data_IF_772929954091
#
_entry.id   IF_772929954091
#
_cell.length_a   1.000
_cell.length_b   1.000
_cell.length_c   1.000
_cell.angle_alpha   90.00
_cell.angle_beta   90.00
_cell.angle_gamma   90.00
#
_symmetry.space_group_name_H-M   'P 1'
#
loop_
_entity.id
_entity.type
_entity.pdbx_description
1 polymer ?
#
# COMPACT_ATOMS: atom_id res chain seq x y z
N UNK A 1 -22.04 -1.97 -8.50
CA UNK A 1 -20.91 -1.47 -9.11
C UNK A 1 -20.41 -1.84 -10.66
N UNK A 2 -20.50 -0.78 -11.87
CA UNK A 2 -20.13 -1.18 -12.61
C UNK A 2 -19.13 -2.91 -13.17
N UNK A 3 -18.93 -3.10 -13.68
CA UNK A 3 -18.00 -4.20 -14.09
C UNK A 3 -16.58 -3.53 -14.72
N UNK A 4 -16.73 -2.48 -15.28
CA UNK A 4 -15.85 -1.59 -15.88
C UNK A 4 -14.78 -1.05 -14.83
N UNK A 5 -15.24 -0.89 -14.00
CA UNK A 5 -14.64 0.25 -12.72
C UNK A 5 -13.91 -0.62 -11.72
N UNK A 6 -14.43 -2.20 -11.69
CA UNK A 6 -12.95 -3.14 -10.88
C UNK A 6 -11.95 -3.78 -11.56
N UNK A 7 -12.01 -3.55 -13.22
CA UNK A 7 -10.96 -3.59 -13.76
C UNK A 7 -9.85 -3.38 -14.27
N UNK A 8 -9.72 -2.11 -14.24
CA UNK A 8 -8.49 -1.27 -14.04
C UNK A 8 -7.59 -0.93 -12.90
N UNK A 9 -9.00 -1.48 -11.81
CA UNK A 9 -8.10 -1.25 -10.30
C UNK A 9 -7.41 -2.81 -9.91
N UNK A 10 -7.42 -3.86 -10.71
CA UNK A 10 -7.34 -5.36 -10.80
C UNK A 10 -5.75 -5.29 -11.26
N UNK A 11 -5.64 -4.49 -12.59
CA UNK A 11 -4.73 -4.23 -13.47
C UNK A 11 -3.82 -3.49 -12.66
N UNK A 12 -3.78 -2.11 -11.69
CA UNK A 12 -3.12 -1.34 -11.07
C UNK A 12 -2.80 -2.25 -10.20
N UNK A 13 -2.89 -2.98 -9.34
CA UNK A 13 -2.85 -3.64 -8.69
C UNK A 13 -1.78 -4.86 -9.21
N UNK A 14 -1.67 -5.59 -10.53
CA UNK A 14 -0.73 -6.43 -11.39
C UNK A 14 0.48 -5.66 -11.37
N UNK A 15 0.29 -4.71 -11.97
CA UNK A 15 1.14 -3.56 -12.07
C UNK A 15 2.23 -3.10 -11.03
N UNK A 16 1.39 -2.86 -10.03
CA UNK A 16 1.76 -2.78 -8.64
C UNK A 16 2.75 -4.27 -8.23
N UNK A 17 2.25 -5.53 -8.34
CA UNK A 17 2.85 -6.80 -7.65
C UNK A 17 4.31 -6.33 -8.82
N UNK A 18 4.28 -6.29 -10.55
CA UNK A 18 5.58 -6.45 -11.03
C UNK A 18 6.40 -5.56 -10.71
N UNK A 19 6.01 -3.93 -10.39
CA UNK A 19 7.23 -3.27 -10.01
C UNK A 19 7.24 -3.78 -8.51
N UNK A 20 6.99 -4.65 -7.78
CA UNK A 20 7.78 -4.78 -6.65
C UNK A 20 8.30 -5.89 -6.76
N UNK A 21 8.26 -6.65 -7.59
CA UNK A 21 9.34 -7.61 -8.13
C UNK A 21 10.72 -6.91 -8.59
N UNK A 22 10.32 -6.43 -9.99
CA UNK A 22 11.29 -5.04 -10.82
C UNK A 22 12.23 -4.35 -9.62
N UNK A 23 11.57 -3.76 -8.74
CA UNK A 23 12.42 -2.86 -7.53
C UNK A 23 13.53 -3.99 -7.12
N UNK A 24 13.34 -4.69 -6.25
CA UNK A 24 14.09 -5.87 -5.54
C UNK A 24 15.24 -6.35 -6.02
N UNK A 25 14.70 -6.81 -7.93
CA UNK A 25 16.12 -7.13 -8.64
C UNK A 25 16.59 -5.95 -8.97
N UNK A 26 17.63 -6.21 -9.74
CA UNK A 26 18.64 -4.93 -8.99
C UNK A 26 18.64 -3.95 -10.87
N UNK A 27 17.64 -3.59 -11.02
CA UNK A 27 17.38 -3.20 -12.27
C UNK A 27 18.05 -1.58 -12.38
N UNK A 28 17.71 -0.87 -12.78
CA UNK A 28 18.33 0.27 -13.34
C UNK A 28 17.11 1.58 -13.03
N UNK A 29 15.85 0.55 -12.94
CA UNK A 29 14.78 1.49 -12.81
C UNK A 29 14.29 1.30 -11.33
N UNK A 30 15.12 0.65 -10.54
CA UNK A 30 14.80 0.68 -9.03
C UNK A 30 14.22 1.69 -8.08
N UNK A 31 15.36 3.26 -8.55
CA UNK A 31 14.73 4.22 -8.02
C UNK A 31 13.57 4.68 -8.11
N UNK A 32 13.37 4.70 -9.33
CA UNK A 32 11.75 5.16 -9.91
C UNK A 32 10.85 4.24 -9.59
N UNK A 33 11.05 2.92 -9.54
CA UNK A 33 9.96 2.07 -9.04
C UNK A 33 9.47 2.35 -7.41
N UNK A 34 10.97 2.55 -6.98
CA UNK A 34 10.52 2.60 -5.13
C UNK A 34 10.16 4.00 -4.80
N UNK A 35 9.63 5.00 -5.78
CA UNK A 35 9.38 6.48 -5.04
C UNK A 35 7.83 5.82 -5.58
N UNK A 36 7.22 5.27 -6.21
CA UNK A 36 5.82 5.25 -5.95
C UNK A 36 4.55 3.83 -5.95
N UNK A 37 5.79 3.21 -5.80
CA UNK A 37 4.97 1.70 -6.25
C UNK A 37 4.16 0.88 -4.86
N UNK A 38 4.96 1.12 -3.54
CA UNK A 38 4.43 1.10 -2.41
C UNK A 38 2.88 2.32 -1.44
N UNK A 39 3.43 3.43 -2.16
CA UNK A 39 2.62 4.78 -2.12
C UNK A 39 0.97 4.08 -2.75
N UNK A 40 0.99 3.34 -4.22
CA UNK A 40 0.25 2.72 -5.22
C UNK A 40 -0.60 2.17 -4.30
N UNK A 41 -0.13 0.74 -3.61
CA UNK A 41 -1.21 0.09 -2.79
C UNK A 41 -1.80 0.31 -1.90
N UNK A 42 -1.42 1.69 -1.07
CA UNK A 42 -1.93 2.45 0.65
C UNK A 42 -2.94 3.13 -0.50
N UNK A 43 -2.69 3.53 -1.76
CA UNK A 43 -4.14 4.81 -2.15
C UNK A 43 -4.97 3.98 -2.58
N UNK A 44 -4.80 2.53 -3.06
CA UNK A 44 -5.29 1.60 -3.50
C UNK A 44 -6.32 1.11 -2.49
N UNK A 45 -5.50 0.61 -1.65
CA UNK A 45 -6.37 0.62 -0.22
C UNK A 45 -7.87 1.27 0.31
N UNK A 46 -7.34 2.55 0.30
CA UNK A 46 -8.43 3.78 0.55
C UNK A 46 -9.61 3.88 -0.43
N UNK A 47 -9.24 3.41 -1.86
CA UNK A 47 -10.56 3.24 -2.44
C UNK A 47 -11.40 2.59 -2.12
N UNK A 48 -10.88 1.37 -1.51
CA UNK A 48 -11.94 -0.30 -0.98
C UNK A 48 -12.45 0.37 0.57
N UNK A 49 -12.49 1.42 1.08
CA UNK A 49 -12.89 1.52 2.16
C UNK A 49 -14.29 1.83 1.96
N UNK A 50 -15.16 0.76 2.53
CA UNK A 50 -16.50 0.96 2.86
C UNK A 50 -17.31 1.55 4.01
N UNK A 51 -17.85 2.52 4.22
CA UNK A 51 -17.84 3.10 5.29
C UNK A 51 -19.65 2.67 5.97
N UNK A 52 -20.09 2.16 5.67
CA UNK A 52 -21.62 1.47 5.47
C UNK A 52 -21.20 0.33 6.52
N UNK A 53 -20.19 -0.79 6.74
CA UNK A 53 -20.11 -1.73 8.00
C UNK A 53 -19.99 -1.25 9.00
N UNK A 54 -20.18 -2.02 9.73
CA UNK A 54 -19.76 -1.63 11.60
C UNK A 54 -18.52 -1.60 12.27
N UNK A 55 -18.35 -1.09 12.90
CA UNK A 55 -16.62 -0.83 13.39
C UNK A 55 -15.97 -2.48 13.30
N UNK A 56 -17.02 -3.57 13.69
CA UNK A 56 -16.32 -5.07 14.12
C UNK A 56 -16.47 -5.70 12.85
N UNK A 57 -17.39 -5.34 12.17
CA UNK A 57 -17.12 -5.86 10.52
C UNK A 57 -15.99 -5.58 9.68
N UNK A 58 -15.74 -4.08 10.02
CA UNK A 58 -14.70 -3.64 9.49
C UNK A 58 -13.56 -4.75 9.60
N UNK A 59 -13.18 -4.26 10.77
CA UNK A 59 -11.77 -4.81 11.79
C UNK A 59 -11.93 -6.33 11.14
N UNK A 60 -12.95 -6.94 11.17
CA UNK A 60 -13.01 -8.48 11.06
C UNK A 60 -12.32 -9.29 9.49
N UNK A 61 -13.27 -8.34 8.82
CA UNK A 61 -12.64 -8.35 7.59
C UNK A 61 -11.20 -8.06 7.20
N UNK A 62 -10.91 -7.08 7.49
CA UNK A 62 -9.39 -6.41 6.95
C UNK A 62 -8.34 -7.72 7.91
N UNK A 63 -8.79 -7.58 9.06
CA UNK A 63 -7.73 -8.50 10.10
C UNK A 63 -7.52 -9.77 9.38
N UNK A 64 -8.76 -10.73 8.81
CA UNK A 64 -8.94 -11.59 7.84
C UNK A 64 -7.95 -11.60 6.94
N UNK A 65 -8.39 -10.54 5.94
CA UNK A 65 -7.47 -10.40 5.01
C UNK A 65 -6.32 -9.81 4.94
N UNK A 66 -5.36 -9.52 5.79
CA UNK A 66 -4.50 -9.05 5.64
C UNK A 66 -3.69 -9.55 6.93
N UNK A 67 -4.17 -9.71 8.12
CA UNK A 67 -3.13 -9.78 9.28
C UNK A 67 -2.82 -11.41 9.65
N UNK A 68 -4.08 -11.97 9.07
CA UNK A 68 -3.77 -13.83 9.16
C UNK A 68 -3.12 -14.40 7.76
N UNK A 69 -2.61 -13.50 6.52
CA UNK A 69 -2.05 -14.01 5.91
C UNK A 69 -0.37 -13.19 6.02
N UNK A 70 -0.52 -12.13 6.78
CA UNK A 70 1.01 -11.68 7.77
C UNK A 70 1.69 -12.68 8.36
N UNK A 71 0.60 -13.66 9.41
CA UNK A 71 1.14 -14.11 10.14
C UNK A 71 1.42 -15.61 9.43
N UNK A 72 0.66 -16.16 8.87
CA UNK A 72 0.78 -17.52 7.84
C UNK A 72 2.68 -17.15 7.29
N UNK A 73 2.64 -15.75 6.61
CA UNK A 73 3.87 -15.65 5.38
C UNK A 73 5.01 -15.36 6.55
N UNK A 74 4.92 -14.85 8.27
CA UNK A 74 6.03 -14.50 8.62
C UNK A 74 6.34 -15.49 9.19
N UNK A 75 5.21 -16.54 9.50
CA UNK A 75 5.77 -18.26 10.30
C UNK A 75 6.72 -18.86 9.73
N UNK A 76 6.06 -19.04 7.67
CA UNK A 76 6.78 -19.81 6.70
C UNK A 76 8.53 -19.12 6.34
N UNK A 77 8.17 -17.65 6.37
CA UNK A 77 9.79 -16.79 6.29
C UNK A 77 10.75 -17.20 7.30
N UNK A 78 10.07 -17.20 8.84
CA UNK A 78 11.08 -17.67 9.81
C UNK A 78 11.57 -19.29 9.42
N UNK A 79 10.35 -20.43 9.23
CA UNK A 79 10.82 -21.49 8.99
C UNK A 79 11.96 -21.72 7.64
N UNK A 80 11.57 -21.44 6.40
CA UNK A 80 12.54 -21.16 5.36
C UNK A 80 13.76 -20.72 5.77
N UNK A 81 13.90 -20.07 6.46
CA UNK A 81 15.35 -19.24 6.28
C UNK A 81 15.56 -20.50 7.70
N UNK A 82 15.20 -21.08 8.42
CA UNK A 82 16.14 -21.84 9.31
C UNK A 82 16.31 -22.83 8.38
N UNK A 83 15.48 -23.67 7.34
CA UNK A 83 15.27 -24.75 6.42
C UNK A 83 17.28 -24.44 5.86
N UNK A 84 16.88 -23.04 5.12
CA UNK A 84 18.15 -22.54 4.28
C UNK A 84 19.55 -22.31 5.21
N UNK A 85 19.91 -22.24 6.49
CA UNK A 85 21.08 -21.95 7.43
C UNK A 85 21.16 -23.17 7.78
N UNK A 86 20.26 -24.74 7.78
CA UNK A 86 20.80 -25.85 8.05
C UNK A 86 20.98 -26.56 6.92
N UNK A 87 20.32 -25.91 5.61
CA UNK A 87 21.11 -26.83 4.37
C UNK A 87 22.67 -25.97 4.11
N UNK A 88 22.57 -25.06 4.15
CA UNK A 88 23.67 -24.23 3.67
C UNK A 88 25.06 -23.95 5.00
N UNK A 89 24.51 -24.76 6.04
CA UNK A 89 25.89 -25.07 7.34
C UNK A 89 26.44 -23.48 7.60
N UNK A 90 25.27 -22.68 7.96
CA UNK A 90 25.41 -21.44 8.61
C UNK A 90 24.83 -21.72 10.07
N UNK A 91 25.25 -20.22 10.38
CA UNK A 91 24.64 -20.60 11.72
C UNK A 91 22.99 -20.21 12.15
N UNK A 92 23.00 -21.19 13.59
CA UNK A 92 21.57 -20.94 13.73
C UNK A 92 20.90 -19.97 13.79
N UNK A 93 19.67 -19.51 13.56
CA UNK A 93 18.54 -18.43 13.65
C UNK A 93 18.85 -18.40 15.11
N UNK A 94 18.69 -17.24 15.39
CA UNK A 94 18.37 -16.99 16.95
C UNK A 94 16.60 -16.17 16.65
N UNK A 95 16.61 -17.66 17.41
CA UNK A 95 14.95 -16.92 17.02
C UNK A 95 14.23 -16.31 18.20
N UNK A 96 14.89 -15.68 19.66
CA UNK A 96 14.40 -14.61 20.54
C UNK A 96 14.48 -13.34 20.04
N UNK A 97 15.46 -12.90 18.51
CA UNK A 97 15.60 -12.05 17.89
C UNK A 97 14.46 -12.12 16.80
N UNK A 98 14.42 -12.96 15.87
CA UNK A 98 13.70 -13.30 14.80
C UNK A 98 12.13 -13.06 15.28
N UNK A 99 11.41 -13.88 16.37
CA UNK A 99 10.21 -13.47 16.77
C UNK A 99 9.77 -11.86 17.52
N UNK A 100 11.11 -11.19 17.75
CA UNK A 100 11.05 -9.87 18.16
C UNK A 100 11.08 -8.65 16.89
N UNK A 101 11.49 -9.27 15.84
CA UNK A 101 11.47 -8.81 14.55
C UNK A 101 10.14 -8.77 14.41
N UNK A 102 9.41 -10.17 14.05
CA UNK A 102 7.95 -10.34 13.60
C UNK A 102 6.50 -9.66 14.03
N UNK A 103 7.31 -10.01 15.57
CA UNK A 103 6.00 -9.17 16.23
C UNK A 103 6.46 -8.06 17.03
N UNK A 104 7.56 -7.58 17.10
CA UNK A 104 7.78 -6.12 18.01
C UNK A 104 8.10 -4.85 16.75
N UNK A 105 9.32 -5.21 16.30
CA UNK A 105 10.37 -4.31 16.15
C UNK A 105 9.98 -4.15 14.56
N UNK A 106 9.86 -5.02 13.71
CA UNK A 106 9.49 -5.20 12.18
C UNK A 106 10.08 -3.96 11.52
N UNK A 107 11.69 -3.49 12.01
CA UNK A 107 12.95 -3.20 11.59
C UNK A 107 13.52 -3.37 10.40
N UNK A 108 14.30 -3.09 9.75
CA UNK A 108 15.35 -4.00 8.88
C UNK A 108 16.54 -4.14 9.93
N UNK A 109 17.12 -3.82 11.33
CA UNK A 109 18.00 -4.38 11.18
C UNK A 109 17.63 -5.74 11.91
N UNK A 110 16.55 -6.30 12.57
CA UNK A 110 15.95 -7.32 13.05
C UNK A 110 15.73 -8.66 12.29
N UNK A 111 15.51 -8.20 11.30
CA UNK A 111 14.62 -8.76 9.78
C UNK A 111 15.48 -9.06 8.73
N UNK A 112 16.59 -7.86 8.47
CA UNK A 112 17.30 -7.89 7.40
C UNK A 112 18.09 -9.59 6.47
N UNK A 113 18.00 -10.42 7.66
CA UNK A 113 18.58 -11.90 7.38
C UNK A 113 17.42 -12.77 7.09
N UNK A 114 16.19 -12.40 7.05
CA UNK A 114 14.96 -12.80 7.04
C UNK A 114 14.18 -12.58 5.54
N UNK A 115 13.50 -13.25 5.05
CA UNK A 115 11.86 -12.89 4.72
C UNK A 115 10.99 -12.12 4.72
N UNK A 116 11.01 -12.16 6.17
CA UNK A 116 9.71 -11.18 6.52
C UNK A 116 9.96 -9.88 6.33
N UNK A 117 10.99 -9.40 6.83
CA UNK A 117 11.04 -7.72 6.27
C UNK A 117 10.55 -7.14 5.70
N UNK A 118 9.59 -8.03 4.50
CA UNK A 118 9.01 -7.53 3.02
C UNK A 118 7.40 -7.30 3.82
N UNK A 119 7.35 -8.47 5.03
CA UNK A 119 6.18 -8.21 5.18
C UNK A 119 5.57 -7.09 6.01
N UNK A 120 5.89 -6.08 6.51
CA UNK A 120 5.77 -4.99 7.18
C UNK A 120 4.58 -4.02 6.81
N UNK A 121 4.42 -4.44 5.33
CA UNK A 121 3.75 -3.40 4.44
C UNK A 121 2.06 -3.59 4.61
N UNK A 122 1.75 -5.01 5.32
CA UNK A 122 0.91 -5.65 5.32
C UNK A 122 -0.02 -5.54 6.82
N UNK A 123 0.63 -5.64 8.14
CA UNK A 123 0.39 -4.13 9.16
C UNK A 123 0.16 -2.75 8.84
N UNK A 124 1.02 -2.62 8.62
CA UNK A 124 0.78 -0.80 8.53
C UNK A 124 -0.03 -0.66 7.10
N UNK A 125 -0.59 -1.25 6.24
CA UNK A 125 -1.80 -1.28 5.58
C UNK A 125 -3.00 -1.02 6.35
N UNK A 126 -3.25 -2.19 7.61
CA UNK A 126 -4.30 -3.08 7.95
C UNK A 126 -4.12 -1.91 9.03
N UNK A 127 -3.31 -1.22 9.48
CA UNK A 127 -3.86 -0.10 10.56
C UNK A 127 -3.63 0.96 10.11
N UNK A 128 -3.27 1.38 8.94
CA UNK A 128 -3.26 2.70 8.00
C UNK A 128 -5.38 3.12 7.75
N UNK A 129 -5.55 2.02 7.02
CA UNK A 129 -6.92 1.32 6.99
C UNK A 129 -7.72 1.51 7.96
N UNK A 130 -7.72 0.85 9.21
CA UNK A 130 -8.73 1.17 10.52
C UNK A 130 -8.53 2.80 10.87
N UNK A 131 -7.24 3.42 10.93
CA UNK A 131 -7.12 4.97 10.73
C UNK A 131 -8.49 6.00 9.98
N UNK A 132 -8.19 5.12 8.63
CA UNK A 132 -8.84 6.38 7.64
C UNK A 132 -10.23 5.91 7.85
N UNK A 133 -10.67 4.94 7.91
CA UNK A 133 -12.36 4.12 8.38
C UNK A 133 -12.93 4.83 9.50
N UNK A 134 -12.26 5.06 10.87
CA UNK A 134 -12.60 5.36 11.83
C UNK A 134 -12.63 7.03 11.71
N UNK A 135 -11.61 7.47 11.15
CA UNK A 135 -11.79 8.76 11.00
C UNK A 135 -13.02 9.32 10.13
N UNK A 136 -13.35 8.12 9.66
CA UNK A 136 -14.79 8.99 7.81
C UNK A 136 -16.09 8.64 8.71
N UNK A 137 -15.60 7.57 9.37
CA UNK A 137 -17.09 6.99 10.37
C UNK A 137 -17.50 8.25 11.23
N UNK A 138 -16.02 8.72 12.21
CA UNK A 138 -17.12 10.01 13.51
C UNK A 138 -16.99 10.99 12.99
N UNK A 139 -17.85 11.26 11.36
CA UNK A 139 -18.17 12.95 11.19
C UNK A 139 -17.24 13.84 11.40
N UNK A 140 -15.73 13.73 11.60
CA UNK A 140 -14.77 14.52 11.97
C UNK A 140 -14.90 15.69 11.06
N UNK A 141 -14.76 16.95 11.00
CA UNK A 141 -14.89 17.97 9.92
C UNK A 141 -13.45 17.93 9.12
N UNK A 142 -13.40 17.82 8.00
CA UNK A 142 -12.46 17.67 7.54
C UNK A 142 -11.25 18.82 7.62
N UNK A 143 -11.15 19.75 8.19
CA UNK A 143 -10.11 20.29 8.52
C UNK A 143 -9.29 19.68 9.81
N UNK A 144 -9.98 19.24 10.65
CA UNK A 144 -9.56 18.37 11.47
C UNK A 144 -9.07 16.86 11.16
N UNK A 145 -9.56 16.41 10.61
CA UNK A 145 -9.14 14.77 9.52
C UNK A 145 -7.81 15.48 9.01
N UNK A 146 -7.73 16.49 8.21
CA UNK A 146 -6.39 17.02 7.71
C UNK A 146 -4.80 17.46 8.59
N UNK A 147 -5.45 17.85 10.12
CA UNK A 147 -4.89 18.27 11.10
C UNK A 147 -4.30 16.88 11.52
N UNK A 148 -4.79 15.57 11.68
CA UNK A 148 -4.92 14.19 12.41
C UNK A 148 -3.81 13.63 11.33
N UNK A 149 -4.30 13.96 10.26
CA UNK A 149 -3.05 12.79 9.22
C UNK A 149 -1.80 13.41 9.21
N UNK A 150 -1.65 14.83 8.78
CA UNK A 150 -0.34 15.56 9.30
C UNK A 150 0.33 15.25 10.37
N UNK A 151 -0.67 15.52 11.63
CA UNK A 151 0.36 14.94 12.99
C UNK A 151 0.47 13.66 13.19
N UNK A 152 -0.26 12.25 12.63
CA UNK A 152 0.31 11.00 12.41
C UNK A 152 1.59 10.88 11.47
N UNK A 153 1.63 11.80 10.08
CA UNK A 153 2.68 11.12 9.55
C UNK A 153 3.76 12.22 10.05
N UNK A 154 3.93 13.11 10.68
CA UNK A 154 4.98 13.63 11.43
C UNK A 154 4.80 13.03 12.24
N UNK A 155 4.90 12.44 13.50
CA UNK A 155 5.03 11.80 14.82
C UNK A 155 5.65 10.58 13.96
N UNK A 156 4.93 9.79 12.91
CA UNK A 156 5.66 8.39 12.41
C UNK A 156 7.28 8.81 12.88
N UNK A 157 8.14 9.67 11.75
CA UNK A 157 9.30 9.95 11.79
C UNK A 157 10.12 9.79 13.12
N UNK A 158 9.34 9.65 14.34
CA UNK A 158 10.15 10.04 15.89
C UNK A 158 9.57 9.12 16.60
N UNK A 159 8.89 7.64 16.64
CA UNK A 159 8.37 6.50 17.17
C UNK A 159 8.86 5.88 15.93
N UNK A 160 9.01 4.41 17.12
CA UNK A 160 8.86 3.12 17.00
C UNK A 160 7.62 2.43 17.45
N UNK A 161 7.04 1.65 16.83
CA UNK A 161 5.26 0.96 17.41
C UNK A 161 5.72 -0.38 16.70
N UNK A 162 5.56 -1.22 17.95
CA UNK A 162 5.31 -2.61 17.14
C UNK A 162 4.35 -2.87 15.95
N UNK A 163 4.52 -3.91 15.40
CA UNK A 163 3.60 -4.31 14.25
C UNK A 163 3.60 -3.00 12.84
N UNK A 164 4.73 -2.37 13.08
CA UNK A 164 4.83 -1.75 12.00
C UNK A 164 3.52 0.24 12.01
N UNK A 165 3.27 0.03 13.54
CA UNK A 165 1.81 0.85 13.49
C UNK A 165 2.33 2.56 13.32
N UNK A 166 3.71 2.16 13.64
CA UNK A 166 4.55 3.79 12.93
C UNK A 166 5.03 4.18 11.64
N UNK A 167 4.83 2.97 11.01
CA UNK A 167 4.44 2.98 9.57
C UNK A 167 3.00 3.10 8.86
N UNK A 168 2.30 2.76 9.46
CA UNK A 168 0.53 2.80 9.00
C UNK A 168 0.35 4.55 9.66
N UNK A 169 0.68 5.26 10.56
CA UNK A 169 1.03 6.70 10.52
C UNK A 169 1.56 7.27 9.49
N UNK A 170 2.84 6.70 8.96
CA UNK A 170 3.42 7.64 7.47
C UNK A 170 2.19 7.05 6.66
N UNK A 171 2.14 5.98 6.66
CA UNK A 171 1.41 5.75 5.30
C UNK A 171 -0.35 6.15 4.95
N UNK A 172 -0.59 6.77 6.27
CA UNK A 172 -2.34 6.51 6.58
C UNK A 172 -2.30 8.36 5.73
N UNK A 173 -1.65 9.26 4.88
CA UNK A 173 -1.78 10.09 4.13
C UNK A 173 -1.99 9.32 2.88
N UNK A 174 -1.51 8.48 2.33
CA UNK A 174 -1.52 7.80 1.28
C UNK A 174 -2.73 7.26 1.13
N UNK A 175 -3.38 6.30 2.45
CA UNK A 175 -4.43 5.71 2.55
C UNK A 175 -5.46 7.14 2.25
N UNK A 176 -5.55 7.72 3.23
CA UNK A 176 -6.48 8.90 3.06
C UNK A 176 -6.68 9.44 1.59
N UNK A 177 -5.63 10.23 1.03
CA UNK A 177 -5.59 10.56 -0.51
C UNK A 177 -6.33 9.62 -1.31
N UNK A 178 -5.88 7.90 -1.25
CA UNK A 178 -6.32 7.16 -1.81
C UNK A 178 -8.32 7.42 -1.98
N UNK A 179 -8.64 7.50 -0.65
CA UNK A 179 -10.25 7.68 -0.24
C UNK A 179 -10.78 8.42 -1.41
N UNK A 180 -10.41 9.44 -1.70
CA UNK A 180 -11.02 10.98 -1.91
C UNK A 180 -10.76 10.65 -3.61
N UNK A 181 -8.97 10.78 -4.11
CA UNK A 181 -8.55 10.80 -5.23
C UNK A 181 -8.94 10.11 -6.33
N UNK A 182 -9.76 8.54 -6.32
CA UNK A 182 -10.56 7.97 -6.77
C UNK A 182 -11.87 7.79 -7.27
N UNK A 183 -12.07 8.74 -6.42
CA UNK A 183 -13.90 8.87 -6.49
C UNK A 183 -13.90 10.70 -7.25
N UNK A 184 -13.17 11.17 -7.83
CA UNK A 184 -12.72 11.92 -8.49
C UNK A 184 -13.11 11.58 -10.53
N UNK A 185 -14.58 12.07 -10.65
CA UNK A 185 -15.23 11.51 -12.10
C UNK A 185 -14.45 11.67 -13.21
N UNK A 186 -13.64 13.27 -13.07
CA UNK A 186 -13.07 13.92 -14.19
C UNK A 186 -11.36 13.69 -14.08
N UNK A 187 -10.78 12.19 -13.49
CA UNK A 187 -9.13 12.32 -13.73
C UNK A 187 -8.27 12.42 -15.00
N UNK A 188 -9.13 12.32 -16.11
CA UNK A 188 -8.90 13.10 -17.11
C UNK A 188 -8.33 15.00 -17.40
N UNK A 189 -8.86 15.79 -16.51
CA UNK A 189 -8.59 16.85 -16.96
C UNK A 189 -7.59 17.41 -15.83
N UNK A 190 -6.99 16.89 -15.18
CA UNK A 190 -5.81 17.44 -14.58
C UNK A 190 -4.75 16.61 -14.90
N UNK A 191 -4.17 15.73 -15.99
CA UNK A 191 -2.99 14.90 -16.28
C UNK A 191 -2.26 16.15 -16.86
N UNK A 192 -2.50 17.25 -17.50
CA UNK A 192 -1.17 17.91 -17.99
C UNK A 192 -0.51 17.95 -17.05
N UNK A 193 -1.81 19.14 -15.94
CA UNK A 193 -0.55 19.71 -14.47
C UNK A 193 -0.08 18.58 -13.56
N UNK A 194 -0.55 17.27 -13.73
CA UNK A 194 -0.08 16.38 -12.95
C UNK A 194 1.46 16.13 -13.88
N UNK A 195 1.75 16.23 -15.57
CA UNK A 195 2.79 15.61 -15.95
C UNK A 195 3.76 16.90 -15.72
N UNK A 196 3.06 18.11 -16.10
CA UNK A 196 4.00 19.61 -15.33
C UNK A 196 4.82 18.99 -14.01
N UNK A 197 3.91 18.62 -13.04
CA UNK A 197 4.84 18.42 -12.06
C UNK A 197 6.21 17.40 -11.80
N UNK A 198 5.32 16.11 -12.21
CA UNK A 198 6.27 15.45 -12.51
C UNK A 198 8.04 15.64 -13.13
N UNK A 199 7.73 16.31 -13.98
CA UNK A 199 8.60 17.40 -15.06
C UNK A 199 9.43 18.19 -14.02
N UNK A 200 8.81 18.93 -13.64
CA UNK A 200 9.52 20.05 -12.76
C UNK A 200 9.91 19.25 -11.88
N UNK A 201 9.94 18.21 -10.85
CA UNK A 201 10.22 17.72 -10.14
C UNK A 201 11.57 16.81 -10.49
N UNK A 202 11.58 16.06 -11.57
CA UNK A 202 12.54 15.75 -12.41
C UNK A 202 13.69 16.39 -12.73
N UNK A 203 13.32 17.97 -13.27
CA UNK A 203 14.83 18.57 -13.82
C UNK A 203 14.87 19.26 -12.67
N UNK A 204 14.18 19.45 -11.78
CA UNK A 204 15.07 20.22 -10.18
C UNK A 204 15.76 19.34 -9.12
N UNK A 205 15.08 18.40 -9.10
CA UNK A 205 15.83 17.29 -8.09
C UNK A 205 16.14 15.82 -8.23
N UNK A 206 15.57 15.34 -10.03
CA UNK A 206 15.35 13.87 -10.40
C UNK A 206 14.48 13.10 -9.77
N UNK A 207 14.46 12.01 -10.00
CA UNK A 207 13.67 10.60 -9.44
C UNK A 207 14.11 10.91 -7.75
N UNK A 208 13.11 11.67 -6.61
CA UNK A 208 13.06 11.64 -5.70
C UNK A 208 13.14 10.11 -4.98
N UNK A 209 14.27 10.06 -3.95
CA UNK A 209 14.55 8.27 -3.61
C UNK A 209 13.18 8.19 -2.12
N UNK A 210 13.30 7.03 -2.44
CA UNK A 210 11.69 6.96 -1.38
C UNK A 210 12.14 5.43 -0.73
N UNK A 211 12.05 5.55 0.73
CA UNK A 211 12.00 3.63 1.49
C UNK A 211 11.10 3.91 2.45
N UNK A 212 9.45 3.74 2.43
CA UNK A 212 8.64 4.04 3.20
C UNK A 212 8.98 2.98 4.70
N UNK A 213 9.64 1.58 4.03
CA UNK A 213 10.13 0.64 5.53
C UNK A 213 10.86 1.55 6.53
N UNK A 214 11.56 2.02 6.02
CA UNK A 214 12.72 2.71 7.13
C UNK A 214 12.34 3.85 7.18
N UNK A 215 11.25 4.68 6.42
CA UNK A 215 10.48 5.90 6.63
C UNK A 215 11.90 7.29 6.05
N UNK A 216 12.89 6.49 5.34
CA UNK A 216 13.24 7.47 4.64
C UNK A 216 12.92 8.17 3.31
N UNK A 217 12.67 9.60 3.40
CA UNK A 217 12.29 10.59 2.35
C UNK A 217 13.53 11.46 1.39
N UNK A 218 13.73 11.74 0.40
CA UNK A 218 15.02 12.75 0.10
C UNK A 218 14.37 13.60 0.10
N UNK A 219 12.81 14.27 0.17
CA UNK A 219 12.37 15.74 0.52
C UNK A 219 10.99 15.13 0.88
N UNK A 220 10.46 15.04 1.49
CA UNK A 220 8.96 14.87 2.41
C UNK A 220 7.76 15.44 0.91
N UNK A 221 7.73 16.46 0.77
CA UNK A 221 6.89 17.15 0.53
C UNK A 221 7.10 16.53 -1.62
N UNK A 222 8.21 16.85 -1.78
CA UNK A 222 8.64 16.16 -3.31
C UNK A 222 8.40 14.89 -3.34
N UNK A 223 8.65 13.87 -2.64
CA UNK A 223 8.05 12.83 -2.49
C UNK A 223 6.87 12.42 -2.64
N UNK A 224 5.89 12.85 -1.84
CA UNK A 224 3.92 12.45 -1.47
C UNK A 224 3.95 13.00 -2.99
N UNK A 225 4.22 14.25 -3.40
CA UNK A 225 3.70 14.97 -4.74
C UNK A 225 3.90 14.22 -6.12
N UNK A 226 5.45 13.45 -6.02
CA UNK A 226 5.73 12.75 -7.14
C UNK A 226 5.18 11.85 -6.84
N UNK A 227 5.13 10.60 -5.98
CA UNK A 227 4.15 9.41 -5.69
C UNK A 227 2.74 9.53 -6.27
N UNK A 228 1.46 10.22 -5.93
CA UNK A 228 0.44 11.35 -5.59
C UNK A 228 0.17 11.35 -7.36
N UNK A 229 1.53 12.17 -8.05
CA UNK A 229 1.49 12.72 -9.99
C UNK A 229 1.55 11.30 -10.57
N UNK A 230 2.75 10.51 -10.10
CA UNK A 230 2.45 9.13 -10.90
C UNK A 230 1.63 8.39 -10.64
N UNK A 231 1.31 7.77 -9.43
CA UNK A 231 -0.30 7.40 -9.21
C UNK A 231 -1.44 7.61 -10.21
N UNK A 232 -1.70 9.10 -9.92
CA UNK A 232 -2.69 9.86 -11.03
C UNK A 232 -2.52 9.58 -12.21
N UNK A 233 -1.53 9.83 -13.19
CA UNK A 233 -0.65 9.15 -14.38
C UNK A 233 -1.10 8.08 -14.88
N UNK A 234 -0.55 7.28 -13.86
CA UNK A 234 -0.63 5.51 -14.43
C UNK A 234 -2.24 5.14 -14.38
N UNK A 235 -2.98 5.53 -13.31
CA UNK A 235 -4.46 5.50 -12.98
C UNK A 235 -5.50 5.90 -14.34
N UNK A 236 -4.70 7.27 -14.86
CA UNK A 236 -4.97 7.71 -16.58
C UNK A 236 -5.40 6.76 -17.30
N UNK A 237 -3.72 6.51 -17.65
CA UNK A 237 -3.17 5.21 -18.50
C UNK A 237 -3.97 3.95 -18.46
N UNK A 238 -4.39 3.62 -17.37
CA UNK A 238 -4.69 2.44 -17.35
C UNK A 238 -6.04 2.62 -17.37
N UNK A 239 -6.60 3.29 -17.34
CA UNK A 239 -8.81 3.47 -17.56
C UNK A 239 -8.37 3.98 -18.71
N UNK A 240 -7.29 3.94 -19.71
CA UNK A 240 -7.81 4.60 -21.29
C UNK A 240 -7.28 3.05 -22.18
N UNK A 241 -6.61 1.97 -21.42
CA UNK A 241 -5.95 0.98 -22.19
C UNK A 241 -7.56 0.03 -22.42
N UNK A 242 -7.52 -0.46 -23.22
CA UNK A 242 -8.95 -1.23 -23.75
C UNK A 242 -8.36 -2.54 -23.58
N UNK A 243 -8.30 -3.46 -22.56
CA UNK A 243 -7.54 -4.46 -22.23
C UNK A 243 -8.78 -5.99 -22.89
N UNK A 244 -8.40 -6.70 -23.00
CA UNK A 244 -8.77 -8.30 -23.81
C UNK A 244 -8.48 -9.23 -22.66
N UNK A 245 -9.38 -9.25 -21.98
CA UNK A 245 -9.79 -10.09 -20.17
C UNK A 245 -9.08 -11.69 -20.33
N UNK A 246 -7.72 -12.15 -21.47
CA UNK A 246 -7.39 -13.82 -21.10
C UNK A 246 -6.34 -13.42 -19.89
N UNK A 247 -5.48 -12.19 -19.53
CA UNK A 247 -4.53 -12.91 -18.80
C UNK A 247 -4.37 -12.23 -17.39
N UNK A 248 -5.96 -11.60 -16.70
CA UNK A 248 -5.57 -10.80 -15.95
C UNK A 248 -6.55 -12.31 -14.95
N UNK A 249 -7.92 -12.70 -15.92
CA UNK A 249 -8.17 -14.08 -15.06
C UNK A 249 -7.88 -15.01 -14.97
N UNK A 250 -6.64 -15.20 -15.13
CA UNK A 250 -5.65 -16.17 -14.20
C UNK A 250 -5.22 -16.17 -13.12
N UNK A 251 -5.00 -15.03 -12.31
CA UNK A 251 -4.17 -14.74 -11.15
C UNK A 251 -5.61 -14.14 -10.57
N UNK A 252 -6.52 -14.95 -9.52
CA UNK A 252 -6.98 -14.89 -8.15
C UNK A 252 -8.50 -13.99 -8.22
N UNK A 253 -8.89 -13.89 -9.27
CA UNK A 253 -10.15 -12.96 -9.42
C UNK A 253 -11.15 -13.90 -9.02
N UNK A 254 -11.74 -14.07 -7.64
CA UNK A 254 -12.71 -14.73 -7.25
C UNK A 254 -13.81 -13.96 -7.38
N UNK A 255 -14.92 -14.49 -8.80
CA UNK A 255 -15.66 -14.29 -9.07
C UNK A 255 -16.98 -15.02 -8.03
N UNK A 256 -17.40 -14.31 -6.85
CA UNK A 256 -18.33 -14.12 -6.42
C UNK A 256 -19.55 -12.69 -6.07
N UNK A 257 -19.75 -12.10 -7.05
CA UNK A 257 -21.22 -11.48 -7.14
C UNK A 257 -22.07 -12.45 -7.70
N UNK A 258 -22.66 -13.35 -7.48
CA UNK A 258 -23.48 -13.99 -7.96
C UNK A 258 -25.27 -13.03 -8.09
N UNK A 259 -25.59 -12.92 -8.69
CA UNK A 259 -26.89 -12.55 -8.87
C UNK A 259 -27.70 -11.84 -7.05
N UNK A 260 -28.08 -11.01 -7.32
CA UNK A 260 -29.15 -10.00 -6.70
C UNK A 260 -29.04 -9.15 -6.68
N UNK A 261 -30.22 -8.33 -7.86
CA UNK A 261 -30.73 -6.88 -7.72
C UNK A 261 -31.55 -6.54 -8.87
N UNK A 262 -32.82 -7.40 -9.51
CA UNK A 262 -33.72 -6.61 -10.14
C UNK A 262 -34.75 -6.62 -9.46
N UNK A 263 -34.72 -5.69 -8.70
CA UNK A 263 -36.36 -5.03 -8.38
C UNK A 263 -35.81 -4.09 -7.82
N UNK A 264 -37.05 -2.92 -7.82
CA UNK A 264 -36.44 -1.80 -6.95
C UNK A 264 -36.01 -0.52 -7.66
N UNK A 265 -36.28 -0.14 -8.77
CA UNK A 265 -36.34 1.34 -9.13
C UNK A 265 -37.44 1.31 -10.12
N UNK A 266 -38.31 1.81 -9.67
CA UNK A 266 -39.66 2.17 -10.56
C UNK A 266 -38.76 3.68 -10.20
#
# INVERSE_FOLDING_TARGET
MNKVKLEWVDTLKFVGIIAVIMGHIASPLGTFIFSWHMPLFFMLAGFFIKTDLSVDQFLEKDFKRLMVPYFIFACMGLMLETIKRLLLHRESLEFSNALSGVFIWMDMDTLIESYAFVLWFLPALFFARILTYLMLKSNIPLVFQWILVVISFIVSFYIQLPLAIDNAFNSFIFVYFGYFLFKLDNQAAYWPFMLLALVAIYLFNGIPKLNMSQKQYGNVLINIGWAVACIYLLIGAVKNINYSHRLIVLWGGEYNVAVHFSSLYK
#
